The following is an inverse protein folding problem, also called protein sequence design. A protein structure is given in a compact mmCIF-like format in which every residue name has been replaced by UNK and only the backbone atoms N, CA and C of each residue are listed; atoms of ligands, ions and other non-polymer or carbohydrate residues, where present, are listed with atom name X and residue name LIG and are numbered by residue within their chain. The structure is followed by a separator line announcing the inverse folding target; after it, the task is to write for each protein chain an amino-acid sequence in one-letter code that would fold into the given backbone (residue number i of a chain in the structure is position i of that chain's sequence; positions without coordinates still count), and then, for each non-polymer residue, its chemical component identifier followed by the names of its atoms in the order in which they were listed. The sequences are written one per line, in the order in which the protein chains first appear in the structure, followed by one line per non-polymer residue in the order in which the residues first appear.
data_IF_907022233345
#
_entry.id   IF_907022233345
#
_cell.length_a   1.000
_cell.length_b   1.000
_cell.length_c   1.000
_cell.angle_alpha   90.00
_cell.angle_beta   90.00
_cell.angle_gamma   90.00
#
_symmetry.space_group_name_H-M   'P 1'
#
loop_
_entity.id
_entity.type
_entity.pdbx_description
1 polymer ?
#
# COMPACT_ATOMS: atom_id res chain seq x y z
N UNK A 1 -23.40 9.88 -8.74
CA UNK A 1 -22.34 10.79 -9.23
C UNK A 1 -22.10 10.65 -10.44
N UNK A 2 -22.23 11.30 -11.65
CA UNK A 2 -21.41 10.93 -12.91
C UNK A 2 -20.45 11.77 -13.29
N UNK A 3 -19.41 11.28 -13.54
CA UNK A 3 -17.60 11.45 -13.41
C UNK A 3 -17.10 11.35 -15.18
N UNK A 4 -17.59 11.40 -15.94
CA UNK A 4 -17.19 10.97 -17.52
C UNK A 4 -16.06 11.29 -17.57
N UNK A 5 -15.15 12.33 -16.82
CA UNK A 5 -13.74 12.99 -17.29
C UNK A 5 -12.94 12.28 -16.37
N UNK A 6 -13.80 11.51 -15.31
CA UNK A 6 -13.11 11.61 -14.01
C UNK A 6 -11.90 12.21 -12.98
N UNK A 7 -12.34 13.58 -13.37
CA UNK A 7 -11.65 14.89 -12.96
C UNK A 7 -12.43 14.63 -10.94
N UNK A 8 -13.61 14.09 -10.53
CA UNK A 8 -14.13 14.07 -9.22
C UNK A 8 -13.21 12.45 -8.40
N UNK A 9 -13.14 11.94 -9.25
CA UNK A 9 -12.08 10.58 -9.04
C UNK A 9 -10.30 11.10 -8.60
N UNK A 10 -9.97 11.92 -9.78
CA UNK A 10 -8.85 12.33 -9.53
C UNK A 10 -8.49 13.56 -8.45
N UNK A 11 -9.54 14.30 -8.14
CA UNK A 11 -9.63 15.34 -6.63
C UNK A 11 -9.62 14.31 -5.86
N UNK A 12 -10.26 13.25 -5.63
CA UNK A 12 -10.21 12.32 -4.50
C UNK A 12 -9.00 11.78 -4.04
N UNK A 13 -8.43 11.24 -4.78
CA UNK A 13 -6.83 10.74 -4.79
C UNK A 13 -6.09 11.73 -4.55
N UNK A 14 -5.94 13.13 -5.16
CA UNK A 14 -4.92 13.82 -4.65
C UNK A 14 -5.18 14.54 -3.41
N UNK A 15 -6.32 14.71 -3.03
CA UNK A 15 -6.44 14.84 -1.48
C UNK A 15 -6.57 14.15 -0.82
N UNK A 16 -6.35 12.93 -0.96
CA UNK A 16 -6.02 11.99 0.04
C UNK A 16 -4.52 11.81 -0.03
N UNK A 17 -4.19 11.55 -0.95
CA UNK A 17 -2.34 11.76 -0.40
C UNK A 17 -2.06 12.88 0.40
N UNK A 18 -2.60 14.01 -0.53
CA UNK A 18 -1.85 15.71 0.54
C UNK A 18 -1.87 15.41 1.90
N UNK A 19 -3.72 14.77 2.41
CA UNK A 19 -3.84 14.68 3.69
C UNK A 19 -3.12 13.64 4.29
N UNK A 20 -2.55 12.38 3.52
CA UNK A 20 -1.90 11.38 4.57
C UNK A 20 -0.19 12.17 4.34
N UNK A 21 0.58 12.95 3.76
CA UNK A 21 1.86 13.39 3.61
C UNK A 21 1.49 14.66 4.17
N UNK A 22 0.96 15.55 4.49
CA UNK A 22 0.47 16.89 5.46
C UNK A 22 0.11 16.32 6.78
N UNK A 23 -0.61 15.63 7.18
CA UNK A 23 -1.65 15.12 8.58
C UNK A 23 -1.35 13.98 8.79
N UNK A 24 -1.21 12.92 8.05
CA UNK A 24 -1.27 11.24 8.66
C UNK A 24 -2.94 11.12 8.85
N UNK A 25 -2.77 9.68 8.64
CA UNK A 25 -4.04 8.83 9.20
C UNK A 25 -4.48 8.73 10.45
N UNK A 26 -3.50 9.27 11.30
CA UNK A 26 -3.77 9.12 12.93
C UNK A 26 -4.00 7.46 13.99
N UNK A 27 -3.29 6.58 12.62
CA UNK A 27 -3.09 5.35 13.13
C UNK A 27 -2.09 4.59 13.42
N UNK A 28 -1.90 3.76 14.93
CA UNK A 28 -0.99 3.61 15.62
C UNK A 28 -0.40 2.32 14.97
N UNK A 29 -1.12 1.55 14.19
CA UNK A 29 -0.30 0.11 13.26
C UNK A 29 0.16 0.80 11.81
N UNK A 30 0.08 2.19 11.63
CA UNK A 30 0.40 2.44 10.55
C UNK A 30 1.52 2.34 9.72
N UNK A 31 2.00 1.72 8.68
CA UNK A 31 3.47 1.14 8.32
C UNK A 31 3.72 2.09 6.66
N UNK A 32 2.83 3.28 6.45
CA UNK A 32 2.80 3.05 4.91
C UNK A 32 3.75 4.64 4.65
N UNK A 33 4.84 4.16 4.41
CA UNK A 33 5.68 5.10 4.29
C UNK A 33 5.07 6.40 3.22
N UNK A 34 4.17 6.64 2.61
CA UNK A 34 3.19 7.56 1.88
C UNK A 34 2.72 8.26 3.01
N UNK A 35 2.62 7.88 4.47
CA UNK A 35 1.72 8.78 5.52
C UNK A 35 3.01 9.15 6.37
N UNK A 36 2.66 10.71 7.25
CA UNK A 36 2.97 11.28 7.79
C UNK A 36 3.22 10.66 9.21
N UNK A 37 1.82 10.18 9.99
CA UNK A 37 2.00 8.97 10.72
C UNK A 37 2.49 7.63 10.61
N UNK A 38 2.76 7.06 9.48
CA UNK A 38 3.00 5.64 9.17
C UNK A 38 5.00 5.97 8.93
N UNK A 39 5.40 7.08 8.44
CA UNK A 39 6.74 7.56 8.37
C UNK A 39 6.86 7.59 10.48
N UNK A 40 6.36 8.36 11.10
CA UNK A 40 6.11 8.57 12.48
C UNK A 40 6.55 7.57 13.45
N UNK A 41 5.89 6.17 13.08
CA UNK A 41 5.62 5.09 13.45
C UNK A 41 7.29 4.53 13.76
N UNK A 42 7.55 5.02 12.16
CA UNK A 42 9.00 3.83 11.45
C UNK A 42 10.02 4.59 11.90
N UNK A 43 10.05 5.44 12.59
CA UNK A 43 10.93 6.89 13.35
C UNK A 43 11.69 7.28 12.11
N UNK A 44 10.80 7.65 10.77
CA UNK A 44 11.29 7.91 9.49
C UNK A 44 10.91 9.42 9.37
N UNK A 45 11.97 10.28 9.01
CA UNK A 45 11.45 12.18 8.39
C UNK A 45 10.29 12.00 7.66
N UNK A 46 9.50 12.69 7.98
CA UNK A 46 8.27 13.72 7.06
C UNK A 46 8.84 13.87 5.76
N UNK A 47 7.48 12.93 4.64
CA UNK A 47 7.31 12.67 3.46
C UNK A 47 6.75 14.47 2.99
N UNK A 48 7.55 15.11 2.71
CA UNK A 48 6.81 16.40 2.00
C UNK A 48 5.75 16.73 3.22
N UNK A 49 6.13 17.96 4.68
CA UNK A 49 5.02 17.77 5.43
C UNK A 49 4.69 19.27 4.70
N UNK A 50 4.80 20.28 3.99
CA UNK A 50 3.64 21.48 3.18
C UNK A 50 3.42 20.84 1.74
N UNK A 51 2.59 21.81 1.12
CA UNK A 51 1.72 21.50 0.06
C UNK A 51 2.75 21.58 -1.09
N UNK A 52 4.05 22.69 -1.14
CA UNK A 52 4.90 22.75 -1.81
C UNK A 52 5.46 21.71 -1.79
N UNK A 53 6.14 20.96 -1.13
CA UNK A 53 6.86 19.85 -0.99
C UNK A 53 6.00 18.39 -1.37
N UNK A 54 4.68 18.62 -0.96
CA UNK A 54 3.78 17.14 -1.27
C UNK A 54 3.58 17.36 -2.47
N UNK A 55 3.04 18.54 -3.30
CA UNK A 55 2.46 18.47 -4.66
C UNK A 55 2.92 17.74 -5.74
N UNK A 56 4.56 18.37 -5.87
CA UNK A 56 5.28 17.55 -6.70
C UNK A 56 5.57 15.56 -6.41
N UNK A 57 4.99 15.07 -5.61
CA UNK A 57 5.11 13.85 -4.79
C UNK A 57 4.24 13.37 -5.82
N UNK A 58 2.77 13.43 -5.63
CA UNK A 58 1.77 13.18 -5.62
C UNK A 58 1.45 13.37 -7.07
N UNK A 59 1.62 14.37 -8.25
CA UNK A 59 1.50 14.78 -9.47
C UNK A 59 1.56 13.41 -9.83
N UNK A 60 2.90 12.69 -9.93
CA UNK A 60 3.10 11.30 -10.70
C UNK A 60 2.40 10.44 -10.68
N UNK A 61 1.70 10.07 -9.30
CA UNK A 61 1.31 9.12 -8.74
C UNK A 61 -0.20 9.45 -9.32
N UNK A 62 -0.99 10.33 -9.56
CA UNK A 62 -2.04 10.64 -10.24
C UNK A 62 -2.43 10.15 -11.55
N UNK A 63 -1.11 10.47 -12.10
CA UNK A 63 -0.78 9.86 -13.89
C UNK A 63 -0.77 8.20 -13.73
N UNK A 64 -0.19 7.52 -12.76
CA UNK A 64 -0.57 6.21 -12.73
C UNK A 64 -1.61 6.06 -12.78
N UNK A 65 -2.11 6.48 -11.76
CA UNK A 65 -3.92 6.33 -11.28
C UNK A 65 -5.04 5.85 -12.37
N UNK A 66 -4.45 6.13 -13.69
CA UNK A 66 -5.20 6.01 -15.08
C UNK A 66 -5.49 4.66 -15.34
N UNK A 67 -4.87 3.31 -14.49
CA UNK A 67 -4.52 2.14 -14.87
C UNK A 67 -5.21 1.39 -13.47
N UNK A 68 -5.60 -0.17 -13.49
CA UNK A 68 -6.13 -0.72 -13.02
C UNK A 68 -4.72 -1.53 -11.77
N UNK A 69 -3.96 -1.59 -12.62
CA UNK A 69 -2.60 -2.50 -12.34
C UNK A 69 -1.53 -1.62 -11.64
N UNK A 70 -2.08 -0.04 -11.64
CA UNK A 70 -0.63 0.93 -11.03
C UNK A 70 -1.20 0.77 -9.72
N UNK A 71 0.55 0.69 -9.02
CA UNK A 71 0.34 0.57 -7.36
C UNK A 71 -0.61 2.12 -6.80
N UNK A 72 -0.67 1.99 -5.52
CA UNK A 72 -1.27 3.44 -4.93
C UNK A 72 -1.40 3.02 -3.46
N UNK A 73 -0.55 3.97 -2.83
CA UNK A 73 -0.08 3.60 -1.75
C UNK A 73 -0.74 4.58 -0.65
N UNK A 74 -2.11 4.22 -0.34
CA UNK A 74 -3.28 4.61 0.41
C UNK A 74 -2.86 3.82 1.84
N UNK A 75 -3.21 4.14 3.10
CA UNK A 75 -3.61 3.53 3.82
C UNK A 75 -4.60 2.92 4.15
N UNK A 76 -4.73 1.54 4.28
CA UNK A 76 -5.52 0.70 4.48
C UNK A 76 -5.84 0.25 6.28
N UNK A 77 -6.22 -0.87 6.19
CA UNK A 77 -6.57 -1.17 7.46
C UNK A 77 -5.63 -1.86 8.07
N UNK A 78 -5.29 -2.54 9.27
CA UNK A 78 -4.41 -3.38 10.12
C UNK A 78 -4.01 -4.61 9.38
N UNK A 79 -5.04 -5.44 8.99
CA UNK A 79 -4.85 -6.47 8.87
C UNK A 79 -4.47 -6.99 7.32
N UNK A 80 -4.98 -5.78 6.56
CA UNK A 80 -4.37 -5.67 5.47
C UNK A 80 -2.80 -5.23 4.88
N UNK A 81 -2.44 -4.69 5.98
CA UNK A 81 -0.58 -4.27 6.12
C UNK A 81 0.07 -5.05 6.95
N UNK A 82 -0.64 -6.03 7.66
CA UNK A 82 0.09 -7.25 8.55
C UNK A 82 0.07 -8.16 6.96
N UNK A 83 -0.61 -8.52 6.60
CA UNK A 83 -1.18 -9.63 5.28
C UNK A 83 0.20 -9.31 4.15
N UNK A 84 -0.02 -7.91 3.88
CA UNK A 84 1.20 -7.56 2.90
C UNK A 84 2.53 -7.75 3.53
N UNK A 85 2.89 -7.27 4.73
CA UNK A 85 4.16 -7.65 5.20
C UNK A 85 4.65 -9.25 5.40
N UNK A 86 3.59 -9.89 5.84
CA UNK A 86 4.02 -11.36 5.71
C UNK A 86 4.51 -11.56 4.26
N UNK A 87 3.56 -11.10 2.87
CA UNK A 87 3.66 -11.61 1.81
C UNK A 87 4.95 -10.91 1.12
N UNK A 88 5.28 -10.47 1.58
CA UNK A 88 6.47 -9.64 1.49
C UNK A 88 7.97 -10.40 2.21
N UNK A 89 7.69 -10.63 3.16
CA UNK A 89 8.45 -11.86 3.96
C UNK A 89 9.03 -12.87 3.41
N UNK A 90 7.61 -13.66 3.02
CA UNK A 90 7.97 -15.00 2.38
C UNK A 90 8.14 -14.82 0.84
N UNK A 91 7.93 -14.06 -0.06
CA UNK A 91 8.56 -13.69 -1.08
C UNK A 91 10.10 -13.56 -1.33
N UNK A 92 10.45 -12.37 -0.10
CA UNK A 92 12.04 -12.27 -0.31
C UNK A 92 12.76 -13.47 -0.14
N UNK A 93 12.11 -14.91 0.29
CA UNK A 93 12.71 -16.49 -0.14
C UNK A 93 12.91 -16.53 -1.27
N UNK A 94 12.16 -15.86 -2.40
CA UNK A 94 12.71 -15.97 -4.05
C UNK A 94 11.91 -17.13 -4.31
N UNK A 95 11.59 -17.72 -4.13
CA UNK A 95 10.43 -19.18 -4.32
C UNK A 95 9.25 -18.82 -5.23
N UNK A 96 8.55 -17.90 -5.03
CA UNK A 96 7.66 -17.53 -5.14
C UNK A 96 7.27 -16.25 -6.11
N UNK A 97 6.57 -15.54 -6.79
CA UNK A 97 6.12 -13.96 -6.97
C UNK A 97 4.90 -13.98 -6.15
N UNK A 98 5.52 -12.18 -5.97
CA UNK A 98 4.85 -11.84 -4.41
C UNK A 98 3.47 -11.63 -4.56
N UNK A 99 2.84 -11.71 -5.74
CA UNK A 99 1.13 -11.77 -5.97
C UNK A 99 0.76 -13.39 -5.29
N UNK A 100 1.36 -14.39 -5.27
CA UNK A 100 0.95 -15.70 -4.72
C UNK A 100 1.12 -15.59 -3.54
N UNK A 101 2.17 -14.20 -3.01
CA UNK A 101 2.62 -14.76 -1.69
C UNK A 101 1.27 -14.09 -0.99
N UNK A 102 0.80 -13.12 -1.46
CA UNK A 102 -0.65 -12.46 -1.70
C UNK A 102 -1.52 -12.84 -1.08
N UNK A 103 -2.03 -13.84 -2.07
CA UNK A 103 -2.85 -14.26 -2.15
C UNK A 103 -2.84 -15.09 -0.81
N UNK A 104 -2.03 -16.39 -0.82
CA UNK A 104 -1.16 -17.21 0.10
C UNK A 104 -1.68 -16.18 1.88
N UNK A 105 -0.91 -14.86 1.96
CA UNK A 105 -1.20 -14.39 3.24
C UNK A 105 -2.89 -13.68 3.48
N UNK A 106 -3.75 -14.04 2.22
CA UNK A 106 -5.07 -13.60 2.48
C UNK A 106 -5.33 -14.59 2.72
N UNK A 107 -5.27 -15.93 2.06
CA UNK A 107 -6.09 -17.79 2.87
C UNK A 107 -5.96 -17.88 4.15
N UNK A 108 -4.19 -17.60 4.31
CA UNK A 108 -3.80 -17.98 5.96
C UNK A 108 -3.65 -16.93 6.97
N UNK A 109 -4.88 -16.17 6.90
CA UNK A 109 -4.93 -14.84 7.98
C UNK A 109 -3.97 -14.08 8.57
N UNK A 110 -2.69 -14.24 7.73
CA UNK A 110 -1.25 -13.65 8.09
C UNK A 110 -0.32 -14.57 9.07
N UNK A 111 -0.68 -16.28 8.64
CA UNK A 111 0.18 -17.30 9.56
C UNK A 111 1.38 -17.33 8.30
N UNK A 112 2.62 -17.41 8.69
CA UNK A 112 3.35 -17.75 7.56
C UNK A 112 3.91 -18.98 7.47
N UNK A 113 3.51 -19.95 8.21
CA UNK A 113 3.17 -21.68 8.26
C UNK A 113 2.02 -21.63 7.27
N UNK A 114 0.90 -21.19 7.51
CA UNK A 114 0.04 -21.27 6.63
C UNK A 114 0.45 -20.76 5.04
N UNK A 115 0.62 -19.93 5.28
CA UNK A 115 0.65 -19.32 3.94
C UNK A 115 2.23 -19.76 3.19
N UNK A 116 3.20 -20.22 3.76
CA UNK A 116 3.67 -21.55 2.91
C UNK A 116 2.81 -22.90 2.62
N UNK A 117 2.36 -23.74 3.16
CA UNK A 117 1.76 -24.61 3.41
C UNK A 117 0.55 -24.55 1.80
N UNK A 118 -0.24 -23.26 2.06
CA UNK A 118 -1.15 -22.58 0.78
C UNK A 118 -0.26 -22.46 -0.35
N UNK A 119 1.01 -21.81 -0.36
CA UNK A 119 1.74 -22.17 -1.57
C UNK A 119 2.86 -23.05 -2.03
N UNK A 120 2.78 -24.46 -1.19
CA UNK A 120 3.45 -25.42 -1.77
C UNK A 120 2.18 -26.01 -2.50
N UNK A 121 0.77 -25.74 -1.80
CA UNK A 121 0.05 -26.68 -2.93
C UNK A 121 -0.91 -25.86 -4.09
N UNK A 122 -0.58 -24.62 -3.95
CA UNK A 122 -1.27 -23.84 -5.11
C UNK A 122 -0.86 -23.23 -5.76
N UNK A 123 0.65 -22.65 -5.73
CA UNK A 123 1.05 -21.51 -6.73
C UNK A 123 2.22 -22.41 -7.05
N UNK A 124 2.64 -21.88 -8.12
CA UNK A 124 3.79 -22.33 -9.22
C UNK A 124 5.45 -21.79 -8.96
N UNK A 125 6.30 -22.56 -8.88
CA UNK A 125 7.60 -22.04 -8.43
C UNK A 125 8.21 -21.11 -9.48
N UNK A 126 9.30 -20.35 -9.19
CA UNK A 126 10.02 -19.65 -9.61
C UNK A 126 11.18 -20.19 -10.00
#
# INVERSE_FOLDING_TARGET
MHDPEGKALRRRIERRYLGQLMTGCGKPHCRNEWCKTGRANQELEPKGSSASAALPLVKPLLEMAKGPSEPMFFCVDEASQLRRKMAEMVAAEKAWDLEWCIAAAEAGKGDATQIREWLQAWAPRR
#
